data_IF_160743875184
#
_entry.id   IF_160743875184
#
_cell.length_a   1.000
_cell.length_b   1.000
_cell.length_c   1.000
_cell.angle_alpha   90.00
_cell.angle_beta   90.00
_cell.angle_gamma   90.00
#
_symmetry.space_group_name_H-M   'P 1'
#
loop_
_entity.id
_entity.type
_entity.pdbx_description
1 polymer ?
#
# COMPACT_ATOMS: atom_id res chain seq x y z
N UNK A 1 9.78 4.41 -11.00
CA UNK A 1 8.93 5.62 -11.46
C UNK A 1 7.56 5.28 -11.20
N UNK A 2 7.02 4.47 -12.30
CA UNK A 2 5.66 4.42 -12.55
C UNK A 2 4.92 4.12 -11.40
N UNK A 3 4.98 3.01 -10.98
CA UNK A 3 4.27 2.74 -9.88
C UNK A 3 4.54 3.57 -8.50
N UNK A 4 5.15 4.58 -8.34
CA UNK A 4 5.21 5.67 -7.78
C UNK A 4 4.46 6.96 -8.38
N UNK A 5 4.11 7.03 -9.37
CA UNK A 5 3.62 8.16 -10.33
C UNK A 5 2.47 7.54 -9.83
N UNK A 6 1.35 6.05 -10.12
CA UNK A 6 0.46 5.78 -10.17
C UNK A 6 0.04 6.07 -8.90
N UNK A 7 0.32 5.67 -7.75
CA UNK A 7 0.00 5.79 -6.05
C UNK A 7 0.44 7.70 -5.55
N UNK A 8 1.05 8.35 -6.28
CA UNK A 8 1.42 9.68 -6.24
C UNK A 8 -0.30 10.31 -7.01
N UNK A 9 -0.33 9.22 -8.13
CA UNK A 9 -2.22 10.30 -8.74
C UNK A 9 -3.39 9.66 -7.47
N UNK A 10 -2.93 8.61 -7.43
CA UNK A 10 -3.93 8.00 -6.39
C UNK A 10 -4.61 9.08 -5.33
N UNK A 11 -3.47 9.58 -4.62
CA UNK A 11 -3.43 10.14 -3.26
C UNK A 11 -3.93 11.56 -3.91
N UNK A 12 -3.47 11.91 -4.98
CA UNK A 12 -3.80 13.18 -5.60
C UNK A 12 -5.09 13.47 -5.55
N UNK A 13 -6.17 12.43 -5.62
CA UNK A 13 -7.40 12.67 -5.96
C UNK A 13 -8.48 13.12 -4.35
N UNK A 14 -7.38 13.43 -3.94
CA UNK A 14 -8.23 13.83 -2.97
C UNK A 14 -8.93 15.51 -3.25
N UNK A 15 -7.52 16.03 -3.51
CA UNK A 15 -7.87 17.53 -4.27
C UNK A 15 -9.11 17.69 -4.80
N UNK A 16 -9.06 17.10 -5.94
CA UNK A 16 -10.13 17.47 -6.75
C UNK A 16 -11.60 16.71 -6.19
N UNK A 17 -11.41 16.11 -5.45
CA UNK A 17 -12.74 15.47 -4.44
C UNK A 17 -13.14 16.15 -3.32
N UNK A 18 -12.03 16.97 -2.45
CA UNK A 18 -12.34 17.84 -1.38
C UNK A 18 -13.22 19.38 -2.15
N UNK A 19 -12.79 19.80 -3.69
CA UNK A 19 -12.82 21.14 -4.15
C UNK A 19 -14.17 20.85 -4.71
N UNK A 20 -14.65 19.54 -5.70
CA UNK A 20 -16.07 19.35 -6.40
C UNK A 20 -16.59 18.22 -6.09
N UNK A 21 -16.50 17.34 -4.80
CA UNK A 21 -17.63 16.63 -4.69
C UNK A 21 -17.16 16.03 -2.84
N UNK A 22 -16.69 17.01 -2.37
CA UNK A 22 -16.79 16.49 -0.61
C UNK A 22 -17.67 15.50 -0.30
N UNK A 23 -18.83 15.55 -0.57
CA UNK A 23 -19.57 14.13 -0.09
C UNK A 23 -19.18 13.06 -0.78
N UNK A 24 -18.43 12.89 -1.68
CA UNK A 24 -17.43 11.41 -2.04
C UNK A 24 -16.51 11.17 -1.12
N UNK A 25 -16.04 11.88 -0.23
CA UNK A 25 -14.59 11.33 0.59
C UNK A 25 -15.24 10.85 1.52
N UNK A 26 -15.02 9.08 1.04
CA UNK A 26 -15.89 8.56 2.38
C UNK A 26 -15.16 8.34 3.66
N UNK A 27 -15.98 8.66 4.90
CA UNK A 27 -15.87 8.81 6.03
C UNK A 27 -15.62 7.10 6.58
N UNK A 28 -14.69 6.68 7.17
CA UNK A 28 -14.83 5.82 7.80
C UNK A 28 -14.76 5.48 9.20
N UNK A 29 -15.62 4.29 9.32
CA UNK A 29 -16.13 4.53 11.15
C UNK A 29 -14.67 4.40 12.09
N UNK A 30 -14.78 4.74 12.95
CA UNK A 30 -13.62 4.96 13.65
C UNK A 30 -13.07 3.75 14.39
N UNK A 31 -12.06 2.81 14.34
CA UNK A 31 -11.09 1.53 14.18
C UNK A 31 -12.08 0.70 15.63
N UNK A 32 -12.52 0.13 15.67
CA UNK A 32 -12.91 -0.40 16.76
C UNK A 32 -11.90 -1.05 17.66
N UNK A 33 -12.55 -0.59 18.98
CA UNK A 33 -10.73 0.05 19.57
C UNK A 33 -10.47 -1.65 20.65
N UNK A 34 -11.90 -2.33 20.82
CA UNK A 34 -11.73 -3.56 21.53
C UNK A 34 -10.39 -4.39 20.96
N UNK A 35 -9.47 -4.87 21.89
CA UNK A 35 -8.66 -6.03 21.13
C UNK A 35 -9.31 -7.10 20.42
N UNK A 36 -10.90 -7.58 20.58
CA UNK A 36 -10.88 -8.45 20.02
C UNK A 36 -11.04 -8.15 18.15
N UNK A 37 -11.84 -7.35 18.45
CA UNK A 37 -11.88 -6.31 17.19
C UNK A 37 -10.53 -6.20 16.19
N UNK A 38 -9.92 -5.84 16.65
CA UNK A 38 -8.75 -5.22 16.66
C UNK A 38 -7.62 -6.81 15.75
N UNK A 39 -8.22 -7.80 16.56
CA UNK A 39 -7.62 -8.94 16.46
C UNK A 39 -7.90 -9.78 15.30
N UNK A 40 -8.92 -9.84 14.91
CA UNK A 40 -10.06 -9.99 14.20
C UNK A 40 -9.66 -9.22 12.59
N UNK A 41 -9.87 -7.67 12.88
CA UNK A 41 -9.44 -6.78 11.71
C UNK A 41 -7.66 -7.61 10.53
N UNK A 42 -6.81 -7.67 11.89
CA UNK A 42 -5.82 -8.16 11.30
C UNK A 42 -5.59 -9.49 10.47
N UNK A 43 -6.51 -10.48 11.47
CA UNK A 43 -6.68 -11.84 10.75
C UNK A 43 -7.40 -11.58 9.37
N UNK A 44 -8.06 -10.78 9.09
CA UNK A 44 -8.70 -10.85 7.93
C UNK A 44 -7.75 -9.86 6.89
N UNK A 45 -6.75 -9.07 7.20
CA UNK A 45 -6.30 -8.31 6.58
C UNK A 45 -5.12 -9.45 5.78
N UNK A 46 -4.31 -9.98 6.57
CA UNK A 46 -3.40 -10.95 6.40
C UNK A 46 -4.58 -12.41 5.23
N UNK A 47 -5.31 -12.57 5.60
CA UNK A 47 -6.02 -13.74 4.82
C UNK A 47 -6.79 -12.74 3.19
N UNK A 48 -6.68 -11.61 3.47
CA UNK A 48 -7.29 -11.32 1.94
C UNK A 48 -5.50 -11.02 0.97
N UNK A 49 -4.58 -10.66 2.00
CA UNK A 49 -2.93 -10.28 1.64
C UNK A 49 -2.45 -11.22 0.81
N UNK A 50 -2.41 -12.68 1.51
CA UNK A 50 -2.72 -13.99 1.36
C UNK A 50 -3.07 -14.50 -0.10
N UNK A 51 -4.25 -14.22 0.01
CA UNK A 51 -5.62 -14.60 -0.73
C UNK A 51 -5.17 -13.93 -2.71
N UNK A 52 -5.15 -12.54 -2.59
CA UNK A 52 -4.47 -11.70 -3.66
C UNK A 52 -3.23 -12.18 -4.16
N UNK A 53 -1.76 -12.21 -3.46
CA UNK A 53 -0.76 -12.84 -3.33
C UNK A 53 -0.81 -14.28 -4.01
N UNK A 54 -1.60 -15.38 -3.47
CA UNK A 54 -1.39 -16.87 -4.64
C UNK A 54 -2.39 -16.90 -5.31
N UNK A 55 -3.51 -16.04 -5.62
CA UNK A 55 -4.18 -15.67 -6.83
C UNK A 55 -3.88 -15.02 -8.11
N UNK A 56 -2.23 -14.19 -7.47
CA UNK A 56 -1.99 -13.25 -8.21
C UNK A 56 -2.56 -12.16 -8.69
N UNK A 57 -3.57 -11.74 -8.25
CA UNK A 57 -5.07 -10.39 -8.41
C UNK A 57 -5.69 -10.27 -7.21
N UNK A 58 -6.16 -9.30 -7.23
CA UNK A 58 -7.29 -8.51 -6.68
C UNK A 58 -8.34 -8.72 -7.29
N UNK A 59 -9.70 -7.71 -6.60
CA UNK A 59 -10.76 -7.38 -7.69
C UNK A 59 -10.51 -6.55 -8.98
N UNK A 60 -9.52 -5.47 -8.39
CA UNK A 60 -9.09 -4.64 -9.89
C UNK A 60 -8.90 -5.46 -11.23
N UNK A 61 -7.75 -6.29 -10.57
CA UNK A 61 -7.20 -7.50 -11.72
C UNK A 61 -7.82 -8.04 -12.19
N UNK A 62 -8.63 -9.37 -11.24
CA UNK A 62 -9.42 -9.99 -11.71
C UNK A 62 -10.81 -9.41 -13.05
N UNK A 63 -11.84 -8.58 -11.92
CA UNK A 63 -12.80 -8.17 -11.79
C UNK A 63 -12.66 -7.41 -13.21
N UNK A 64 -11.98 -6.05 -13.13
CA UNK A 64 -12.30 -4.93 -13.59
C UNK A 64 -11.20 -4.85 -14.87
N UNK A 65 -9.85 -5.25 -15.12
CA UNK A 65 -9.35 -5.82 -15.95
C UNK A 65 -9.24 -7.16 -16.61
N UNK A 66 -9.27 -8.08 -15.83
CA UNK A 66 -9.73 -9.33 -16.61
C UNK A 66 -10.65 -9.97 -17.26
N UNK A 67 -11.92 -9.21 -16.53
CA UNK A 67 -13.04 -9.89 -17.32
C UNK A 67 -13.25 -9.02 -18.27
N UNK A 68 -12.43 -8.14 -18.56
CA UNK A 68 -12.94 -6.60 -19.81
C UNK A 68 -11.63 -7.33 -20.81
N UNK A 69 -10.97 -8.21 -20.48
CA UNK A 69 -10.13 -8.88 -21.90
C UNK A 69 -11.03 -10.70 -21.74
N UNK A 70 -11.47 -10.91 -21.50
CA UNK A 70 -12.33 -12.39 -21.68
C UNK A 70 -11.20 -13.26 -20.64
N UNK A 71 -10.30 -12.74 -19.79
CA UNK A 71 -9.67 -13.97 -19.73
C UNK A 71 -9.93 -14.95 -18.45
N UNK A 72 -10.26 -16.00 -19.17
CA UNK A 72 -10.84 -17.40 -18.14
C UNK A 72 -10.25 -17.64 -16.84
N UNK A 73 -9.18 -17.45 -16.56
CA UNK A 73 -8.07 -17.27 -15.56
C UNK A 73 -8.57 -16.35 -14.23
N UNK A 74 -9.34 -15.18 -14.66
CA UNK A 74 -9.83 -13.74 -14.11
C UNK A 74 -11.13 -14.57 -13.70
N UNK A 75 -11.93 -14.99 -14.91
CA UNK A 75 -13.39 -15.24 -14.46
C UNK A 75 -13.27 -16.75 -13.82
N UNK A 76 -12.28 -17.69 -13.41
CA UNK A 76 -12.57 -18.46 -12.27
C UNK A 76 -12.42 -18.03 -11.26
N UNK A 77 -11.31 -17.10 -10.99
CA UNK A 77 -11.14 -16.22 -10.01
C UNK A 77 -11.73 -15.58 -9.16
N UNK A 78 -13.15 -14.84 -10.01
CA UNK A 78 -14.15 -14.23 -9.46
C UNK A 78 -15.46 -14.84 -9.21
N UNK A 79 -15.29 -16.15 -9.91
CA UNK A 79 -16.26 -16.76 -9.87
C UNK A 79 -16.32 -17.91 -8.83
N UNK A 80 -14.95 -17.82 -7.49
CA UNK A 80 -14.47 -17.93 -6.72
C UNK A 80 -14.65 -17.44 -5.60
N UNK A 81 -13.90 -16.02 -6.13
CA UNK A 81 -13.75 -15.50 -4.51
C UNK A 81 -15.27 -14.64 -4.41
N UNK A 82 -16.21 -14.57 -5.40
CA UNK A 82 -17.59 -13.66 -5.04
C UNK A 82 -18.39 -14.51 -4.43
N UNK A 83 -19.30 -15.26 -4.97
CA UNK A 83 -19.79 -16.64 -4.28
C UNK A 83 -19.18 -16.93 -2.38
N UNK A 84 -18.08 -16.55 -2.31
CA UNK A 84 -17.37 -16.93 -1.09
C UNK A 84 -17.35 -15.93 0.07
N UNK A 85 -17.29 -15.00 -0.57
CA UNK A 85 -17.55 -13.50 -0.25
C UNK A 85 -18.85 -13.11 0.42
N UNK A 86 -19.77 -13.80 -0.39
CA UNK A 86 -21.50 -13.63 -0.73
C UNK A 86 -22.21 -14.20 1.11
N UNK A 87 -21.25 -15.91 1.03
CA UNK A 87 -21.45 -16.63 1.92
C UNK A 87 -20.72 -16.07 2.99
N UNK A 88 -19.85 -15.69 3.05
CA UNK A 88 -18.98 -15.46 4.21
C UNK A 88 -19.69 -13.86 4.93
N UNK A 89 -20.28 -13.19 4.12
CA UNK A 89 -21.15 -12.19 4.53
C UNK A 89 -22.21 -12.20 5.47
N UNK A 90 -22.63 -13.47 4.82
CA UNK A 90 -24.12 -14.11 5.38
C UNK A 90 -24.13 -14.51 6.75
N UNK A 91 -22.81 -15.88 6.57
CA UNK A 91 -22.38 -15.99 8.11
C UNK A 91 -22.14 -15.19 8.96
N UNK A 92 -21.71 -14.09 8.96
CA UNK A 92 -21.07 -13.28 9.84
C UNK A 92 -21.91 -11.96 10.19
N UNK A 93 -23.10 -11.51 9.15
CA UNK A 93 -23.98 -10.21 9.05
C UNK A 93 -25.12 -10.72 8.05
N UNK A 94 -25.87 -11.79 8.45
CA UNK A 94 -26.99 -12.05 8.29
C UNK A 94 -27.87 -10.93 8.21
N UNK A 95 -28.22 -10.01 8.88
CA UNK A 95 -29.18 -8.84 8.80
C UNK A 95 -28.27 -7.79 9.33
N UNK A 96 -27.47 -7.12 8.04
CA UNK A 96 -26.51 -5.90 8.41
C UNK A 96 -27.48 -4.99 8.18
N UNK A 97 -27.93 -3.91 8.55
CA UNK A 97 -28.55 -2.34 8.04
C UNK A 97 -27.24 -1.55 8.18
N UNK A 98 -26.74 -0.84 6.83
CA UNK A 98 -25.97 -0.10 7.16
C UNK A 98 -26.28 1.40 6.98
N UNK A 99 -25.29 2.35 7.11
CA UNK A 99 -25.44 3.83 6.55
C UNK A 99 -26.16 4.03 5.17
N UNK A 100 -26.08 2.99 4.32
CA UNK A 100 -26.06 2.85 3.21
C UNK A 100 -27.64 2.34 2.52
N UNK A 101 -28.22 1.98 3.57
CA UNK A 101 -29.27 1.25 4.02
C UNK A 101 -30.33 1.31 5.36
N UNK A 102 -30.73 2.60 6.01
CA UNK A 102 -31.44 3.13 7.05
C UNK A 102 -32.61 1.93 7.69
N UNK A 103 -33.14 1.12 6.69
CA UNK A 103 -34.06 0.32 7.03
C UNK A 103 -35.48 1.36 6.95
N UNK A 104 -35.83 1.97 6.26
CA UNK A 104 -37.32 2.77 5.95
C UNK A 104 -37.15 2.42 4.92
N UNK A 105 -36.41 2.41 3.82
CA UNK A 105 -36.84 2.67 2.23
C UNK A 105 -35.75 1.33 2.02
N UNK A 106 -36.52 0.16 0.57
CA UNK A 106 -35.64 -0.98 0.55
C UNK A 106 -34.33 0.15 -0.42
N UNK A 107 -33.06 -0.76 -0.03
CA UNK A 107 -31.99 -0.22 -0.56
C UNK A 107 -31.84 -0.13 -1.77
N UNK A 108 -32.60 -0.56 -2.26
CA UNK A 108 -32.05 -0.40 -3.95
C UNK A 108 -32.88 0.30 -4.81
N UNK A 109 -34.00 1.75 -3.67
CA UNK A 109 -34.17 2.97 -3.96
C UNK A 109 -33.17 3.95 -4.94
N UNK A 110 -33.17 4.16 -6.02
CA UNK A 110 -32.43 5.06 -6.30
C UNK A 110 -32.07 6.82 -6.07
N UNK A 111 -31.26 7.23 -5.66
CA UNK A 111 -31.08 8.47 -4.72
C UNK A 111 -30.24 9.04 -6.14
N UNK A 112 -31.51 10.16 -6.24
CA UNK A 112 -30.66 11.30 -7.46
C UNK A 112 -30.09 12.39 -7.29
N UNK A 113 -29.13 12.92 -7.70
CA UNK A 113 -28.41 14.06 -7.15
C UNK A 113 -28.94 15.40 -7.55
N UNK A 114 -28.70 16.11 -6.54
CA UNK A 114 -29.19 17.34 -7.34
C UNK A 114 -28.46 18.29 -8.28
N UNK A 115 -28.96 19.19 -8.52
CA UNK A 115 -28.21 19.56 -10.18
C UNK A 115 -27.08 20.28 -9.89
N UNK A 116 -26.76 20.90 -8.74
CA UNK A 116 -25.56 21.33 -8.42
C UNK A 116 -24.62 20.34 -8.19
N UNK A 117 -24.79 18.78 -7.16
CA UNK A 117 -23.91 18.01 -7.41
C UNK A 117 -23.29 17.26 -8.77
N UNK A 118 -24.62 16.96 -9.21
CA UNK A 118 -24.60 16.37 -11.02
C UNK A 118 -23.67 17.27 -11.60
N UNK A 119 -23.51 18.67 -11.48
CA UNK A 119 -22.98 19.93 -12.36
C UNK A 119 -21.76 19.47 -11.77
N UNK A 120 -21.47 19.04 -10.59
CA UNK A 120 -19.75 18.96 -10.01
C UNK A 120 -19.10 17.80 -10.41
N UNK A 121 -19.72 16.54 -10.07
CA UNK A 121 -19.42 15.23 -11.11
C UNK A 121 -18.78 15.36 -12.21
N UNK A 122 -19.77 16.40 -12.96
CA UNK A 122 -19.66 16.21 -14.53
C UNK A 122 -18.23 16.64 -14.97
N UNK A 123 -18.36 18.25 -14.02
CA UNK A 123 -17.06 18.73 -14.66
C UNK A 123 -15.63 17.90 -13.65
N UNK A 124 -15.92 17.34 -12.41
CA UNK A 124 -14.79 16.68 -12.21
C UNK A 124 -14.58 15.36 -12.92
N UNK A 125 -15.39 15.12 -13.55
CA UNK A 125 -14.64 13.80 -14.74
C UNK A 125 -14.33 14.52 -16.06
N UNK A 126 -14.77 15.26 -16.54
CA UNK A 126 -14.70 16.07 -17.93
C UNK A 126 -13.23 16.57 -17.75
N UNK A 127 -12.96 17.27 -16.53
CA UNK A 127 -11.72 17.74 -16.16
C UNK A 127 -10.60 16.88 -16.31
N UNK A 128 -10.97 15.92 -14.87
CA UNK A 128 -9.90 14.62 -14.97
C UNK A 128 -9.67 13.88 -16.57
N UNK A 129 -10.62 13.50 -16.78
CA UNK A 129 -10.74 12.83 -18.17
C UNK A 129 -9.67 13.57 -19.16
N UNK A 130 -9.90 14.62 -19.28
CA UNK A 130 -9.42 15.73 -20.73
C UNK A 130 -7.69 15.62 -20.05
N UNK A 131 -7.50 16.46 -18.89
CA UNK A 131 -5.79 16.34 -18.30
C UNK A 131 -5.80 15.19 -18.67
N UNK A 132 -6.59 13.75 -18.30
CA UNK A 132 -5.40 12.37 -18.47
C UNK A 132 -5.35 12.35 -20.04
N UNK A 133 -5.81 12.71 -20.93
CA UNK A 133 -5.56 12.66 -22.28
C UNK A 133 -5.12 13.85 -22.81
N UNK A 134 -4.93 14.66 -22.50
CA UNK A 134 -3.87 16.34 -23.25
C UNK A 134 -2.44 16.53 -22.63
N UNK A 135 -2.66 16.68 -21.06
CA UNK A 135 -1.01 16.57 -20.38
C UNK A 135 -0.09 15.73 -20.71
N UNK A 136 0.00 14.32 -21.02
CA UNK A 136 0.85 13.12 -21.07
C UNK A 136 1.41 13.79 -22.85
N UNK A 137 0.71 14.02 -23.80
CA UNK A 137 0.67 14.51 -25.20
C UNK A 137 1.45 16.00 -25.35
N UNK A 138 0.78 16.89 -24.33
CA UNK A 138 1.16 18.34 -24.12
C UNK A 138 3.04 17.96 -23.70
N UNK A 139 3.02 17.32 -22.74
CA UNK A 139 4.72 17.14 -22.07
C UNK A 139 5.62 16.28 -23.12
N UNK A 140 4.80 15.49 -23.90
CA UNK A 140 5.81 14.62 -24.95
C UNK A 140 5.55 15.47 -25.86
N UNK A 141 4.97 16.82 -26.45
CA UNK A 141 5.67 17.90 -27.82
C UNK A 141 6.43 18.88 -27.31
N UNK A 142 6.02 19.31 -26.36
CA UNK A 142 6.95 20.45 -25.74
C UNK A 142 8.16 20.06 -25.60
N UNK A 143 8.57 18.67 -24.59
CA UNK A 143 10.03 18.41 -24.73
C UNK A 143 10.71 17.80 -25.94
N UNK A 144 10.25 16.80 -27.01
CA UNK A 144 10.47 17.07 -27.90
C UNK A 144 11.13 17.87 -28.65
N UNK A 145 10.30 18.93 -28.86
CA UNK A 145 10.88 20.43 -29.79
C UNK A 145 12.47 20.78 -29.28
N UNK A 146 12.84 20.13 -28.08
CA UNK A 146 14.54 20.68 -27.94
C UNK A 146 15.24 19.79 -27.97
N UNK A 147 14.59 18.91 -29.28
CA UNK A 147 16.01 17.27 -28.84
C UNK A 147 16.34 17.00 -29.91
N UNK A 148 18.13 16.78 -29.70
CA UNK A 148 18.88 16.93 -30.60
C UNK A 148 19.50 15.23 -30.57
N UNK A 149 18.93 14.79 -29.69
CA UNK A 149 19.60 13.33 -29.33
C UNK A 149 18.99 12.01 -29.30
N UNK A 150 19.42 10.81 -29.53
CA UNK A 150 18.30 9.62 -29.41
C UNK A 150 18.37 9.06 -27.80
N UNK A 151 19.13 9.53 -26.97
CA UNK A 151 18.68 9.67 -25.61
C UNK A 151 18.07 10.38 -24.91
N UNK A 152 17.85 11.69 -25.36
CA UNK A 152 16.82 12.41 -24.50
C UNK A 152 15.25 12.14 -24.86
N UNK A 153 15.26 11.39 -26.35
CA UNK A 153 14.24 10.94 -26.83
C UNK A 153 13.91 9.84 -25.78
N UNK A 154 14.81 9.08 -25.48
CA UNK A 154 13.86 8.14 -24.82
C UNK A 154 13.76 8.36 -23.42
N UNK A 155 14.12 9.83 -22.37
CA UNK A 155 13.98 9.90 -21.49
C UNK A 155 12.73 10.95 -21.34
N UNK A 156 12.80 11.87 -22.66
CA UNK A 156 11.14 12.60 -23.17
C UNK A 156 9.56 11.55 -22.94
N UNK A 157 10.16 10.20 -23.60
CA UNK A 157 9.05 9.07 -23.18
C UNK A 157 8.68 8.63 -22.21
N UNK A 158 10.18 8.46 -21.33
CA UNK A 158 9.60 8.10 -19.80
C UNK A 158 9.31 9.29 -18.92
N UNK A 159 9.19 10.57 -19.34
CA UNK A 159 8.64 11.26 -18.67
C UNK A 159 6.65 11.55 -18.49
N UNK A 160 6.39 11.29 -20.23
CA UNK A 160 5.25 11.00 -20.64
C UNK A 160 4.53 9.86 -19.86
N UNK A 161 4.75 8.50 -20.17
CA UNK A 161 4.40 7.51 -19.76
C UNK A 161 4.57 7.77 -18.26
N UNK A 162 5.48 8.30 -17.49
CA UNK A 162 5.17 8.14 -16.25
C UNK A 162 4.08 9.22 -15.79
N UNK A 163 3.65 10.44 -16.49
CA UNK A 163 2.55 11.41 -16.56
C UNK A 163 1.34 10.67 -16.55
N UNK A 164 1.42 9.68 -17.79
CA UNK A 164 0.02 8.60 -17.95
C UNK A 164 -0.09 7.96 -17.09
N UNK A 165 1.02 7.10 -16.33
CA UNK A 165 0.29 6.11 -14.81
C UNK A 165 0.05 7.67 -13.97
N UNK A 166 0.52 8.73 -13.86
CA UNK A 166 0.58 9.26 -12.76
C UNK A 166 -1.87 9.73 -12.91
N UNK A 167 -1.80 10.13 -14.33
CA UNK A 167 -3.49 10.19 -14.60
C UNK A 167 -4.01 9.10 -14.55
N UNK A 168 -3.20 7.89 -14.44
CA UNK A 168 -4.30 6.77 -14.78
C UNK A 168 -4.63 6.58 -13.31
N UNK A 169 -3.79 6.47 -12.15
CA UNK A 169 -4.24 6.30 -10.89
C UNK A 169 -5.60 7.36 -10.16
N UNK A 170 -5.22 8.54 -10.82
CA UNK A 170 -5.69 9.65 -10.24
C UNK A 170 -7.37 9.34 -10.57
N UNK A 171 -7.38 8.71 -11.86
CA UNK A 171 -8.61 8.38 -12.67
C UNK A 171 -9.31 7.03 -11.78
N UNK A 172 -8.62 6.19 -11.47
CA UNK A 172 -8.86 5.00 -10.87
C UNK A 172 -9.66 5.43 -9.24
N UNK A 173 -8.36 6.21 -8.70
CA UNK A 173 -9.07 6.14 -7.32
C UNK A 173 -10.30 7.39 -7.52
N UNK A 174 -10.42 8.46 -8.27
CA UNK A 174 -11.70 9.05 -8.41
C UNK A 174 -12.64 8.44 -8.86
N UNK A 175 -12.79 7.12 -9.96
CA UNK A 175 -13.61 6.22 -9.93
C UNK A 175 -14.27 5.51 -8.64
N UNK A 176 -13.06 4.86 -7.79
CA UNK A 176 -13.28 4.09 -6.67
C UNK A 176 -14.51 5.23 -5.67
N UNK A 177 -14.18 6.70 -5.60
CA UNK A 177 -14.64 7.89 -5.22
C UNK A 177 -16.10 7.76 -5.52
N UNK A 178 -16.24 8.13 -6.60
CA UNK A 178 -17.63 8.33 -7.44
C UNK A 178 -18.75 7.29 -7.32
N UNK A 179 -17.73 5.77 -7.78
CA UNK A 179 -18.97 4.37 -8.01
C UNK A 179 -19.05 4.16 -6.21
N UNK A 180 -18.64 5.01 -5.23
CA UNK A 180 -19.02 4.44 -3.78
C UNK A 180 -18.23 3.27 -3.52
N UNK A 181 -17.16 3.01 -4.20
CA UNK A 181 -16.61 1.76 -4.08
C UNK A 181 -15.78 1.29 -2.76
N UNK A 182 -15.11 2.75 -2.54
CA UNK A 182 -14.47 3.05 -1.37
C UNK A 182 -15.56 2.79 0.26
N UNK A 183 -16.40 2.90 -0.36
CA UNK A 183 -17.26 2.77 0.88
C UNK A 183 -17.85 1.38 1.87
N UNK A 184 -17.54 1.49 2.94
CA UNK A 184 -17.58 -0.42 3.32
C UNK A 184 -18.95 -0.21 3.58
N UNK A 185 -19.81 0.48 3.66
CA UNK A 185 -21.27 0.38 3.83
C UNK A 185 -21.89 -0.34 2.45
N UNK A 186 -21.77 0.54 1.39
CA UNK A 186 -21.65 0.12 -0.02
C UNK A 186 -21.57 -1.41 -0.06
N UNK A 187 -19.96 -1.61 -0.13
CA UNK A 187 -19.61 -3.05 -0.33
C UNK A 187 -20.15 -4.08 0.54
N UNK A 188 -20.71 -4.13 2.01
CA UNK A 188 -21.19 -5.16 2.85
C UNK A 188 -23.07 -5.16 2.17
N UNK A 189 -23.47 -4.04 1.95
CA UNK A 189 -24.89 -3.67 1.77
C UNK A 189 -24.91 -4.50 0.20
N UNK A 190 -23.84 -4.53 -0.69
CA UNK A 190 -24.60 -5.44 -1.68
C UNK A 190 -23.59 -7.03 -2.00
N UNK A 191 -23.00 -7.52 -0.68
CA UNK A 191 -23.07 -9.14 -0.30
C UNK A 191 -24.20 -9.16 0.23
N UNK A 192 -24.84 -8.57 0.63
CA UNK A 192 -26.27 -9.00 1.30
C UNK A 192 -26.97 -9.64 0.53
N UNK A 193 -26.69 -10.31 -0.91
CA UNK A 193 -27.65 -10.56 -2.12
C UNK A 193 -27.67 -12.00 -1.41
N UNK A 194 -28.84 -12.75 -1.15
CA UNK A 194 -30.20 -12.39 -2.26
C UNK A 194 -31.00 -11.51 -1.01
N UNK A 195 -30.67 -10.92 0.45
CA UNK A 195 -31.72 -10.39 1.19
C UNK A 195 -31.78 -9.05 0.64
N UNK A 196 -33.08 -8.70 -0.80
CA UNK A 196 -33.61 -7.82 -0.82
C UNK A 196 -33.18 -6.47 -0.21
N UNK A 197 -34.12 -6.77 0.94
CA UNK A 197 -33.73 -5.56 1.99
C UNK A 197 -32.82 -4.98 2.64
N UNK A 198 -31.87 -5.61 2.27
CA UNK A 198 -30.38 -5.37 2.65
C UNK A 198 -29.56 -5.10 1.54
N UNK A 199 -29.94 -5.62 0.30
CA UNK A 199 -28.94 -5.39 -0.83
C UNK A 199 -29.18 -4.25 -1.37
N UNK A 200 -28.17 -3.57 -1.87
CA UNK A 200 -27.87 -2.58 -2.93
C UNK A 200 -26.71 -2.63 -3.85
N UNK A 201 -27.76 -2.90 -4.91
CA UNK A 201 -27.46 -3.17 -6.37
C UNK A 201 -26.30 -2.32 -7.20
N UNK A 202 -25.88 -1.12 -6.52
CA UNK A 202 -25.40 -0.08 -7.22
C UNK A 202 -23.62 -0.38 -7.46
N UNK A 203 -23.21 -1.39 -6.92
CA UNK A 203 -22.26 -1.68 -7.23
C UNK A 203 -21.91 -2.40 -8.77
N UNK A 204 -23.06 -3.36 -8.84
CA UNK A 204 -23.04 -4.12 -9.98
C UNK A 204 -23.32 -3.02 -11.76
N UNK A 205 -23.48 -1.96 -11.17
CA UNK A 205 -23.59 -1.09 -12.02
C UNK A 205 -22.00 -1.00 -12.86
N UNK A 206 -20.87 -1.25 -11.94
CA UNK A 206 -19.57 -1.38 -12.58
C UNK A 206 -19.34 -1.82 -13.32
N UNK A 207 -20.01 -3.90 -13.48
CA UNK A 207 -20.10 -4.25 -14.42
C UNK A 207 -20.12 -3.53 -15.78
N UNK A 208 -21.23 -3.05 -15.70
CA UNK A 208 -22.31 -2.14 -17.27
C UNK A 208 -21.58 -1.14 -17.45
N UNK A 209 -20.91 -0.03 -16.34
CA UNK A 209 -20.55 0.82 -17.17
C UNK A 209 -18.72 1.07 -16.47
N UNK A 210 -17.62 0.07 -16.31
CA UNK A 210 -16.83 0.06 -16.11
C UNK A 210 -16.47 -1.44 -16.92
N UNK A 211 -16.53 -2.40 -16.93
CA UNK A 211 -16.59 -3.82 -17.61
C UNK A 211 -17.17 -3.66 -18.82
N UNK A 212 -18.12 -3.37 -19.37
CA UNK A 212 -18.61 -3.85 -20.61
C UNK A 212 -17.97 -2.68 -21.38
N UNK A 213 -17.76 -1.00 -21.44
CA UNK A 213 -17.26 -0.43 -22.25
C UNK A 213 -15.79 -0.94 -21.97
N UNK A 214 -14.97 -0.76 -21.57
CA UNK A 214 -13.55 -1.56 -21.40
C UNK A 214 -13.97 -3.44 -22.45
N UNK A 215 -14.22 -3.83 -22.36
CA UNK A 215 -14.56 -5.25 -22.95
C UNK A 215 -14.70 -4.69 -24.04
N UNK A 216 -15.56 -3.76 -25.04
CA UNK A 216 -16.15 -2.96 -26.02
C UNK A 216 -14.69 -2.87 -26.96
N UNK A 217 -14.25 -1.73 -25.94
CA UNK A 217 -12.90 -1.20 -26.25
C UNK A 217 -11.30 -2.77 -26.80
N UNK A 218 -11.53 -3.58 -25.96
CA UNK A 218 -10.55 -4.48 -25.72
C UNK A 218 -10.72 -4.83 -27.22
N UNK A 219 -11.90 -5.72 -27.15
CA UNK A 219 -12.46 -6.45 -28.66
C UNK A 219 -12.01 -5.72 -29.52
N UNK A 220 -12.59 -4.10 -29.73
CA UNK A 220 -12.36 -3.77 -30.96
C UNK A 220 -11.47 -3.28 -31.23
N UNK A 221 -10.32 -2.80 -30.46
CA UNK A 221 -8.86 -2.09 -30.83
C UNK A 221 -8.08 -3.25 -31.09
N UNK A 222 -8.33 -4.57 -30.24
CA UNK A 222 -7.03 -5.40 -29.74
C UNK A 222 -5.90 -4.72 -29.13
N UNK A 223 -4.91 -5.78 -29.42
CA UNK A 223 -3.52 -5.22 -27.94
C UNK A 223 -2.20 -5.65 -29.02
N UNK A 224 -2.75 -5.24 -30.55
CA UNK A 224 -1.10 -5.87 -31.51
C UNK A 224 -0.68 -4.69 -31.57
N UNK A 225 -1.17 -3.34 -31.11
CA UNK A 225 -0.55 -1.62 -31.47
C UNK A 225 -0.31 -1.32 -30.17
N UNK A 226 1.53 -1.08 -30.21
CA UNK A 226 1.76 -0.61 -28.87
C UNK A 226 0.80 0.47 -27.89
N UNK A 227 0.81 0.67 -27.14
CA UNK A 227 0.03 1.93 -26.53
C UNK A 227 1.33 3.71 -26.48
N UNK A 228 0.50 4.43 -26.66
CA UNK A 228 1.29 5.66 -26.76
C UNK A 228 2.47 6.16 -26.70
N UNK A 229 2.76 5.72 -25.07
CA UNK A 229 4.25 5.89 -24.38
C UNK A 229 4.93 4.77 -24.11
N UNK A 230 4.42 3.79 -24.11
CA UNK A 230 4.83 2.25 -23.61
C UNK A 230 5.44 1.77 -25.26
N UNK A 231 5.99 0.27 -25.25
CA UNK A 231 6.78 -0.79 -26.36
C UNK A 231 6.01 -1.54 -26.42
N UNK A 232 5.27 -1.98 -25.83
CA UNK A 232 3.63 -2.94 -25.84
C UNK A 232 2.95 -3.08 -24.78
N UNK A 233 2.13 -4.09 -24.81
CA UNK A 233 1.46 -4.54 -23.71
C UNK A 233 1.50 -5.47 -22.77
N UNK A 234 1.68 -5.49 -21.76
CA UNK A 234 2.37 -6.15 -20.83
C UNK A 234 0.71 -6.90 -20.39
N UNK A 235 0.70 -7.59 -20.80
CA UNK A 235 -0.34 -8.72 -20.87
C UNK A 235 -0.03 -10.02 -20.12
N UNK A 236 -1.16 -10.98 -19.12
CA UNK A 236 -1.04 -11.90 -18.35
C UNK A 236 -1.21 -13.26 -19.54
N UNK A 237 -0.01 -13.93 -19.46
CA UNK A 237 0.13 -15.02 -20.30
C UNK A 237 -0.53 -16.20 -20.23
N UNK A 238 -0.62 -16.27 -18.44
CA UNK A 238 -1.23 -17.33 -17.64
C UNK A 238 -2.95 -17.47 -18.42
N UNK A 239 -3.64 -18.48 -18.79
CA UNK A 239 -4.62 -18.99 -19.15
C UNK A 239 -5.72 -19.63 -17.90
N UNK A 240 -6.82 -20.52 -18.50
CA UNK A 240 -7.66 -20.98 -17.79
C UNK A 240 -6.99 -22.41 -17.20
N UNK A 241 -5.72 -22.86 -17.97
CA UNK A 241 -5.43 -24.19 -17.72
C UNK A 241 -4.14 -24.24 -16.72
N UNK A 242 -4.05 -22.61 -16.34
CA UNK A 242 -3.05 -22.45 -15.41
C UNK A 242 -3.16 -22.23 -13.88
N UNK A 243 -5.10 -22.72 -14.25
CA UNK A 243 -5.55 -22.51 -12.59
C UNK A 243 -5.29 -23.87 -12.04
N UNK A 244 -4.78 -23.76 -10.85
CA UNK A 244 -4.43 -25.01 -10.02
C UNK A 244 -5.17 -24.86 -8.30
N UNK A 245 -5.07 -25.73 -7.84
CA UNK A 245 -5.92 -25.80 -6.62
C UNK A 245 -5.48 -24.78 -5.84
N UNK A 246 -3.78 -24.27 -5.95
CA UNK A 246 -3.63 -23.25 -4.72
C UNK A 246 -3.99 -21.83 -5.45
N UNK A 247 -4.26 -21.44 -6.15
CA UNK A 247 -4.74 -20.65 -7.41
C UNK A 247 -6.53 -20.35 -6.47
N UNK A 248 -6.99 -21.36 -6.63
CA UNK A 248 -8.41 -21.46 -6.14
C UNK A 248 -8.46 -21.48 -4.52
N UNK A 249 -7.59 -21.72 -3.53
CA UNK A 249 -7.44 -21.57 -2.56
C UNK A 249 -7.35 -20.08 -2.31
N UNK A 250 -5.91 -19.56 -2.88
CA UNK A 250 -5.94 -18.41 -2.77
C UNK A 250 -7.21 -17.15 -3.06
N UNK A 251 -7.80 -17.26 -4.14
CA UNK A 251 -9.08 -16.64 -4.36
C UNK A 251 -10.11 -17.18 -3.22
N UNK A 252 -10.31 -18.21 -2.92
CA UNK A 252 -11.38 -18.48 -2.02
C UNK A 252 -10.84 -17.80 -0.74
N UNK A 253 -9.58 -17.46 -0.37
CA UNK A 253 -9.32 -16.90 1.37
C UNK A 253 -9.43 -15.37 0.76
N UNK A 254 -9.07 -14.98 -0.29
CA UNK A 254 -9.61 -13.56 -0.43
C UNK A 254 -10.80 -13.59 -0.58
N UNK A 255 -11.63 -14.25 -1.02
CA UNK A 255 -13.18 -13.67 -0.87
C UNK A 255 -13.72 -14.12 0.41
N UNK A 256 -13.11 -14.90 1.23
CA UNK A 256 -13.28 -14.57 2.97
C UNK A 256 -12.93 -13.55 3.54
N UNK A 257 -11.55 -13.35 3.05
CA UNK A 257 -11.37 -11.62 3.73
C UNK A 257 -12.38 -10.55 3.26
N UNK A 258 -12.44 -10.35 1.96
CA UNK A 258 -13.14 -9.56 1.47
C UNK A 258 -14.69 -9.46 2.15
N UNK A 259 -15.28 -10.34 2.43
CA UNK A 259 -16.57 -10.51 3.20
C UNK A 259 -16.65 -10.39 4.73
N UNK A 260 -15.41 -9.74 4.92
CA UNK A 260 -15.21 -9.55 6.20
C UNK A 260 -14.77 -8.51 7.16
N UNK A 261 -14.23 -7.37 6.23
CA UNK A 261 -13.61 -6.36 6.01
C UNK A 261 -13.49 -5.04 7.35
N UNK A 262 -12.73 -5.24 8.27
CA UNK A 262 -12.24 -3.55 8.80
C UNK A 262 -10.40 -3.81 8.32
N UNK A 263 -9.90 -2.30 8.65
CA UNK A 263 -8.61 -1.90 7.41
C UNK A 263 -7.54 -1.68 8.74
N UNK A 264 -6.70 -2.74 8.99
CA UNK A 264 -5.30 -2.46 9.07
C UNK A 264 -3.90 -3.06 9.36
N UNK A 265 -3.12 -3.16 7.47
CA UNK A 265 -2.37 -4.31 7.43
C UNK A 265 -1.11 -3.66 8.21
N UNK A 266 -1.09 -2.84 8.88
CA UNK A 266 1.16 -2.70 8.98
C UNK A 266 1.05 -3.32 10.54
N UNK A 267 0.25 -3.66 11.52
CA UNK A 267 0.31 -4.07 12.76
C UNK A 267 0.72 -5.96 12.71
N UNK A 268 0.59 -6.78 11.61
CA UNK A 268 0.89 -8.12 11.10
C UNK A 268 2.02 -8.47 10.74
N UNK A 269 2.23 -7.64 9.40
CA UNK A 269 3.73 -7.66 8.73
C UNK A 269 4.53 -7.14 9.65
N UNK A 270 4.28 -6.32 10.50
CA UNK A 270 5.11 -6.26 11.26
C UNK A 270 5.82 -7.60 12.88
N UNK A 271 4.48 -7.58 13.20
CA UNK A 271 4.84 -9.04 14.31
C UNK A 271 5.57 -10.20 13.33
N UNK A 272 5.09 -10.53 12.38
CA UNK A 272 5.38 -11.97 11.60
C UNK A 272 6.91 -11.66 11.27
N UNK A 273 7.19 -10.27 10.53
CA UNK A 273 8.82 -10.11 10.48
C UNK A 273 9.49 -9.73 12.05
N UNK A 274 9.28 -9.45 12.98
CA UNK A 274 9.63 -9.59 14.37
C UNK A 274 9.74 -10.47 14.98
N UNK A 275 9.22 -12.15 14.23
CA UNK A 275 9.31 -13.14 15.66
C UNK A 275 10.53 -14.21 14.29
N UNK A 276 9.99 -13.75 13.19
CA UNK A 276 11.50 -13.85 12.11
C UNK A 276 12.61 -13.56 12.00
N UNK A 277 12.83 -12.45 12.02
CA UNK A 277 14.12 -12.30 12.55
C UNK A 277 14.40 -12.20 14.02
N UNK A 278 13.72 -12.01 14.86
CA UNK A 278 14.22 -12.99 16.61
C UNK A 278 14.76 -14.09 16.07
N UNK A 279 14.32 -15.49 15.42
CA UNK A 279 14.59 -16.56 15.23
C UNK A 279 15.53 -16.54 14.31
N UNK A 280 15.43 -15.81 13.76
CA UNK A 280 16.57 -15.62 12.83
C UNK A 280 18.45 -15.30 13.56
N UNK A 281 18.33 -14.26 14.04
CA UNK A 281 19.08 -13.47 15.00
C UNK A 281 19.40 -14.18 16.42
N UNK A 282 18.85 -15.20 16.76
CA UNK A 282 18.85 -16.22 17.58
C UNK A 282 19.83 -17.76 17.39
N UNK A 283 19.63 -18.06 15.97
CA UNK A 283 19.95 -19.06 15.28
C UNK A 283 21.38 -18.92 15.04
N UNK A 284 21.58 -17.51 14.22
CA UNK A 284 22.47 -16.82 14.04
C UNK A 284 23.96 -16.33 14.49
N UNK A 285 23.72 -16.24 16.02
CA UNK A 285 24.70 -15.56 17.08
C UNK A 285 24.78 -13.61 16.95
N UNK A 286 23.86 -13.36 15.88
CA UNK A 286 24.45 -11.82 15.96
C UNK A 286 23.63 -11.14 16.63
N UNK A 287 24.15 -10.97 17.97
CA UNK A 287 23.73 -10.32 19.16
C UNK A 287 23.55 -9.02 19.25
N UNK A 288 24.67 -7.96 18.56
CA UNK A 288 24.44 -6.93 18.02
C UNK A 288 23.19 -6.76 17.15
N UNK A 289 22.91 -7.17 17.13
CA UNK A 289 21.56 -6.57 15.95
C UNK A 289 20.41 -7.10 16.78
N UNK A 290 20.09 -7.19 18.06
CA UNK A 290 19.38 -7.20 19.16
C UNK A 290 18.31 -6.57 18.94
N UNK A 291 19.44 -5.07 19.18
CA UNK A 291 18.10 -3.93 18.56
C UNK A 291 17.46 -3.34 17.63
N UNK A 292 17.32 -4.04 16.51
CA UNK A 292 16.67 -4.31 15.49
C UNK A 292 15.59 -4.98 16.10
N UNK A 293 15.74 -6.33 17.19
CA UNK A 293 14.31 -6.78 17.19
C UNK A 293 13.71 -6.08 17.96
N UNK A 294 14.08 -4.97 18.50
CA UNK A 294 13.41 -4.37 19.83
C UNK A 294 12.32 -3.24 19.09
N UNK A 295 11.78 -4.18 17.90
CA UNK A 295 10.78 -3.22 17.51
C UNK A 295 9.57 -3.29 18.72
N UNK A 296 9.85 -4.52 20.01
CA UNK A 296 8.70 -4.66 21.08
C UNK A 296 8.18 -2.68 21.29
N UNK A 297 9.12 -1.49 21.24
CA UNK A 297 8.64 -0.77 21.43
C UNK A 297 7.28 0.01 20.39
N UNK A 298 7.25 -0.60 19.55
CA UNK A 298 6.17 -0.47 18.56
C UNK A 298 4.74 -1.45 19.24
N UNK A 299 5.33 -2.09 19.61
CA UNK A 299 4.18 -3.26 20.47
C UNK A 299 3.29 -2.75 21.51
N UNK A 300 4.39 -1.92 22.44
CA UNK A 300 3.99 -1.28 23.28
C UNK A 300 3.30 0.01 23.48
N UNK A 301 3.78 0.61 22.22
CA UNK A 301 3.19 1.82 21.56
C UNK A 301 1.87 1.54 21.27
N UNK A 302 1.81 0.32 20.34
CA UNK A 302 0.76 0.06 19.84
C UNK A 302 -0.39 -0.36 20.96
N UNK A 303 0.04 -0.84 21.80
CA UNK A 303 -1.15 -1.70 23.24
C UNK A 303 -1.37 -0.53 23.68
N UNK A 304 -0.29 0.69 23.89
CA UNK A 304 -0.38 2.00 24.86
C UNK A 304 -1.88 2.80 24.11
N UNK A 305 -1.63 2.90 22.47
CA UNK A 305 -2.76 3.37 21.70
C UNK A 305 -4.25 2.82 21.92
N UNK A 306 -4.37 1.67 21.96
CA UNK A 306 -5.20 0.85 21.95
C UNK A 306 -5.85 1.01 23.52
N UNK A 307 -5.10 1.31 24.66
CA UNK A 307 -5.88 1.48 25.51
C UNK A 307 -5.96 2.87 25.61
N UNK A 308 -5.37 3.86 24.94
CA UNK A 308 -5.34 5.27 25.15
C UNK A 308 -6.98 5.57 24.25
N UNK A 309 -7.40 4.34 23.21
CA UNK A 309 -8.25 4.89 22.30
C UNK A 309 -9.25 4.35 22.73
N UNK A 310 -9.32 2.89 23.41
CA UNK A 310 -9.64 2.39 24.72
C UNK A 310 -10.54 3.72 25.29
N UNK A 311 -10.32 4.20 25.87
CA UNK A 311 -10.44 4.41 27.59
C UNK A 311 -11.73 5.53 27.54
N UNK A 312 -12.70 4.94 28.21
CA UNK A 312 -14.05 6.14 28.59
C UNK A 312 -13.59 6.66 29.79
N UNK A 313 -13.17 6.05 30.63
CA UNK A 313 -12.47 6.31 32.26
C UNK A 313 -11.30 6.99 32.09
N UNK A 314 -11.30 7.97 32.78
CA UNK A 314 -10.29 8.96 33.18
C UNK A 314 -8.70 8.54 33.23
N UNK A 315 -8.76 7.78 34.03
CA UNK A 315 -7.78 6.20 34.65
C UNK A 315 -7.01 5.28 33.71
N UNK A 316 -8.13 5.28 32.87
CA UNK A 316 -7.71 4.11 31.57
C UNK A 316 -6.71 4.84 30.69
N UNK A 317 -7.19 6.22 30.93
CA UNK A 317 -6.46 7.10 29.56
C UNK A 317 -5.34 7.31 29.90
N UNK A 318 -5.25 7.72 31.31
CA UNK A 318 -3.69 8.00 31.91
C UNK A 318 -3.10 6.71 31.82
N UNK A 319 -3.44 5.21 31.62
CA UNK A 319 -3.10 4.26 31.72
C UNK A 319 -1.83 3.84 30.18
N UNK A 320 -3.20 3.80 29.09
CA UNK A 320 -2.67 4.62 28.17
C UNK A 320 -1.61 5.36 27.64
N UNK A 321 -2.05 6.00 27.90
CA UNK A 321 -1.16 7.71 28.05
C UNK A 321 0.74 6.91 28.94
N UNK A 322 0.42 6.62 29.87
CA UNK A 322 2.19 6.31 30.19
C UNK A 322 2.73 5.00 29.60
N UNK A 323 1.74 3.99 29.33
CA UNK A 323 2.16 2.94 28.48
C UNK A 323 3.28 3.62 26.98
N UNK A 324 1.94 4.24 25.91
CA UNK A 324 2.49 5.01 25.33
C UNK A 324 4.24 5.54 25.31
N UNK A 325 3.90 6.33 26.35
CA UNK A 325 5.43 7.05 26.70
C UNK A 325 6.41 6.36 26.68
N UNK A 326 6.50 5.28 27.83
CA UNK A 326 7.90 4.35 28.03
C UNK A 326 8.01 3.62 26.83
N UNK A 327 6.96 3.49 26.16
CA UNK A 327 7.51 2.72 24.90
C UNK A 327 8.23 3.79 23.63
N UNK A 328 7.65 5.26 23.51
CA UNK A 328 8.79 5.99 22.93
C UNK A 328 10.06 6.30 23.72
N UNK A 329 10.11 6.49 24.77
CA UNK A 329 11.34 6.62 25.58
C UNK A 329 12.41 4.95 25.56
N UNK A 330 11.45 4.22 25.34
CA UNK A 330 12.41 3.31 25.42
C UNK A 330 13.20 2.92 23.87
N UNK A 331 12.28 3.91 23.14
CA UNK A 331 12.57 3.71 21.60
C UNK A 331 13.65 4.96 21.12
N UNK A 332 13.45 5.59 22.07
CA UNK A 332 14.85 6.18 21.63
C UNK A 332 15.87 6.29 22.69
N UNK A 333 15.95 5.03 23.70
CA UNK A 333 17.22 4.89 24.26
C UNK A 333 17.93 3.79 23.27
N UNK A 334 17.13 2.87 22.68
CA UNK A 334 17.40 1.72 21.40
C UNK A 334 18.06 2.56 20.39
N UNK A 335 17.29 3.19 19.80
CA UNK A 335 18.09 4.02 18.48
C UNK A 335 19.23 4.64 19.18
N UNK A 336 19.61 5.39 20.37
CA UNK A 336 20.44 5.69 20.52
C UNK A 336 21.58 4.80 20.71
N UNK A 337 21.07 3.85 21.78
CA UNK A 337 22.43 2.55 21.46
C UNK A 337 22.27 2.18 20.25
N UNK A 338 21.89 2.18 19.16
CA UNK A 338 22.57 1.36 18.23
C UNK A 338 23.39 2.56 16.83
N UNK A 339 23.36 3.77 17.54
CA UNK A 339 24.02 4.99 16.89
C UNK A 339 24.99 4.83 17.11
N UNK A 340 25.29 4.44 18.42
CA UNK A 340 27.00 4.04 19.50
C UNK A 340 27.56 2.75 18.74
N UNK A 341 26.85 2.00 18.83
CA UNK A 341 27.44 0.67 18.28
C UNK A 341 27.32 0.71 16.80
N UNK A 342 27.05 1.57 16.03
CA UNK A 342 26.91 1.72 14.36
C UNK A 342 28.31 2.41 14.22
N UNK A 343 28.48 3.69 15.52
CA UNK A 343 29.64 4.32 15.33
C UNK A 343 30.73 3.81 15.43
N UNK A 344 30.89 2.68 16.55
CA UNK A 344 32.11 2.01 16.62
C UNK A 344 31.91 0.91 15.91
N UNK A 345 31.06 0.40 15.32
CA UNK A 345 31.13 -0.03 13.91
C UNK A 345 32.37 0.48 13.05
N UNK A 346 31.56 1.21 12.61
CA UNK A 346 32.28 2.71 11.64
C UNK A 346 33.65 2.80 12.13
N UNK A 347 33.90 3.55 13.21
CA UNK A 347 35.36 3.96 13.64
C UNK A 347 36.48 2.39 13.40
N UNK A 348 35.82 1.08 13.82
CA UNK A 348 36.77 0.18 13.67
C UNK A 348 36.90 -0.63 12.18
N UNK A 349 36.02 -0.21 11.33
CA UNK A 349 36.15 -0.36 9.99
C UNK A 349 36.79 0.27 9.48
N UNK A 350 37.17 1.62 9.48
CA UNK A 350 38.05 3.09 9.16
C UNK A 350 39.69 2.51 9.89
N UNK A 351 40.12 1.79 10.69
CA UNK A 351 40.95 1.32 11.16
C UNK A 351 41.60 0.25 10.55
N UNK A 352 40.53 -1.09 10.43
CA UNK A 352 40.99 -1.91 9.39
C UNK A 352 41.24 -1.61 8.25
N UNK A 353 40.62 -1.07 7.87
CA UNK A 353 40.75 0.24 6.40
C UNK A 353 41.93 0.79 6.41
N UNK A 354 41.96 1.18 7.17
CA UNK A 354 43.64 2.25 7.19
C UNK A 354 45.10 1.30 7.35
N UNK A 355 44.88 0.24 7.83
CA UNK A 355 45.85 -0.79 8.20
C UNK A 355 46.09 -1.80 7.05
N UNK A 356 45.46 -1.46 5.60
CA UNK A 356 45.64 -2.01 4.29
C UNK A 356 45.04 -3.68 4.51
N UNK A 357 44.12 -3.83 5.43
CA UNK A 357 43.60 -5.52 5.60
C UNK A 357 42.47 -5.09 4.10
N UNK A 358 42.31 -6.45 3.33
CA UNK A 358 41.40 -6.26 2.11
C UNK A 358 40.04 -6.46 2.89
N UNK A 359 39.12 -5.82 2.99
CA UNK A 359 37.72 -5.84 3.54
C UNK A 359 37.05 -6.23 1.96
N UNK A 360 36.52 -8.08 2.33
CA UNK A 360 36.37 -8.85 1.75
C UNK A 360 34.42 -8.34 1.40
N UNK A 361 34.02 -7.08 0.65
CA UNK A 361 32.97 -6.87 -0.03
C UNK A 361 33.02 -5.71 -0.65
N UNK A 362 32.80 -5.91 -1.92
CA UNK A 362 32.10 -5.34 -3.43
C UNK A 362 30.81 -4.35 -3.00
N UNK A 363 30.80 -3.95 -1.56
CA UNK A 363 29.81 -2.99 -1.17
C UNK A 363 29.83 -1.40 -0.86
N UNK A 364 29.44 -0.73 -1.14
CA UNK A 364 29.70 0.94 -0.68
C UNK A 364 29.89 0.88 0.97
N UNK A 365 30.22 0.59 1.56
CA UNK A 365 29.53 0.39 3.26
C UNK A 365 29.06 1.89 3.60
N UNK A 366 30.15 3.12 3.03
CA UNK A 366 30.23 4.35 3.61
C UNK A 366 28.64 4.74 3.23
N UNK A 367 28.24 4.71 2.28
CA UNK A 367 27.07 4.95 1.64
C UNK A 367 25.83 4.49 2.53
N UNK A 368 26.07 2.93 2.85
CA UNK A 368 24.59 2.58 3.77
C UNK A 368 24.95 3.16 4.92
N UNK A 369 26.32 3.08 5.70
CA UNK A 369 26.07 3.81 7.38
C UNK A 369 25.60 5.22 7.29
N UNK A 370 25.77 6.24 6.30
CA UNK A 370 25.52 7.37 6.16
C UNK A 370 24.05 7.68 6.36
N UNK A 371 23.26 6.60 5.39
CA UNK A 371 21.64 6.58 5.42
C UNK A 371 21.23 6.06 6.27
N UNK A 372 21.63 5.06 6.88
CA UNK A 372 21.62 4.36 8.23
C UNK A 372 21.51 5.59 9.43
N UNK A 373 22.75 6.07 9.32
CA UNK A 373 22.71 7.57 10.44
C UNK A 373 21.93 8.71 10.07
N UNK A 374 21.21 9.09 8.86
CA UNK A 374 19.83 9.97 8.72
C UNK A 374 18.79 9.28 9.11
N UNK A 375 18.46 8.21 8.78
CA UNK A 375 17.38 7.65 9.16
C UNK A 375 16.61 7.37 10.75
N UNK A 376 17.93 6.86 11.45
CA UNK A 376 17.98 6.88 12.53
C UNK A 376 17.76 8.19 13.61
N UNK A 377 18.54 9.14 13.00
CA UNK A 377 18.37 10.48 13.59
C UNK A 377 17.28 11.50 13.13
N UNK A 378 16.25 10.98 12.29
CA UNK A 378 14.92 11.68 11.61
C UNK A 378 13.73 10.82 12.32
N UNK A 379 14.28 9.52 12.69
CA UNK A 379 13.22 8.94 13.68
C UNK A 379 13.34 8.92 14.91
N UNK A 380 14.26 9.39 15.69
CA UNK A 380 15.13 9.77 17.24
C UNK A 380 14.33 11.24 17.26
N UNK A 381 14.26 12.14 16.39
CA UNK A 381 13.75 13.44 16.00
C UNK A 381 12.18 13.55 16.43
N UNK A 382 11.74 12.33 15.68
CA UNK A 382 10.47 12.49 15.67
C UNK A 382 10.00 11.45 17.43
N UNK A 383 10.45 10.58 17.63
CA UNK A 383 10.16 10.41 19.02
C UNK A 383 10.24 11.19 20.03
N UNK A 384 11.39 12.03 20.25
CA UNK A 384 11.51 13.41 21.09
C UNK A 384 10.18 14.29 20.94
N UNK A 385 9.82 14.20 20.26
CA UNK A 385 8.83 15.01 19.54
C UNK A 385 7.69 14.43 20.10
N UNK A 386 7.10 13.27 19.61
CA UNK A 386 6.16 12.48 20.36
C UNK A 386 6.13 12.09 21.87
N UNK A 387 7.42 12.56 22.20
CA UNK A 387 7.28 12.09 24.06
C UNK A 387 6.88 13.81 24.43
N UNK A 388 7.32 14.94 24.12
CA UNK A 388 7.10 15.95 24.54
C UNK A 388 5.35 16.47 24.30
N UNK A 389 4.77 15.83 23.00
CA UNK A 389 3.49 16.38 22.85
C UNK A 389 2.82 15.55 23.24
N UNK A 390 3.10 14.23 23.98
CA UNK A 390 1.85 13.42 24.76
C UNK A 390 1.74 13.60 26.18
N UNK A 391 3.41 14.02 26.74
CA UNK A 391 3.37 14.85 27.96
C UNK A 391 2.89 16.37 28.16
N UNK A 392 2.59 16.70 27.26
CA UNK A 392 1.87 18.37 27.53
C UNK A 392 0.51 18.05 27.55
N UNK A 393 -0.06 17.21 26.93
CA UNK A 393 -1.25 16.62 26.87
C UNK A 393 -2.55 17.42 26.15
N UNK A 394 -3.70 17.57 25.79
CA UNK A 394 -4.79 17.86 25.31
C UNK A 394 -4.44 19.46 25.00
N UNK A 395 -4.22 19.91 25.91
CA UNK A 395 -4.40 21.41 26.15
C UNK A 395 -3.27 21.95 26.14
N UNK A 396 -2.17 21.06 25.73
CA UNK A 396 -0.76 21.49 25.04
C UNK A 396 -0.30 22.36 23.87
N UNK A 397 0.29 23.15 23.65
CA UNK A 397 0.74 23.99 22.40
C UNK A 397 0.92 23.56 21.49
N UNK A 398 1.73 21.87 21.16
CA UNK A 398 2.07 21.22 20.31
C UNK A 398 0.68 20.79 19.68
N UNK A 399 -0.22 20.33 20.71
CA UNK A 399 -1.44 19.41 19.61
C UNK A 399 -2.89 19.91 19.75
N UNK A 400 -2.65 22.15 20.17
CA UNK A 400 -3.56 22.87 19.51
C UNK A 400 -2.94 23.60 17.98
N UNK A 401 -1.57 23.38 17.47
CA UNK A 401 -1.22 23.83 16.51
C UNK A 401 -0.68 22.95 15.81
N UNK A 402 -1.36 22.91 14.47
CA UNK A 402 -1.56 21.55 13.59
C UNK A 402 -0.64 21.30 12.52
N UNK A 403 0.38 22.69 12.58
CA UNK A 403 1.73 22.93 11.93
C UNK A 403 2.97 22.14 12.63
N UNK A 404 2.90 22.31 13.92
CA UNK A 404 3.56 21.08 15.04
C UNK A 404 3.55 19.72 14.14
N UNK A 405 2.52 19.11 14.12
CA UNK A 405 2.48 18.15 13.60
C UNK A 405 2.77 17.36 12.12
N UNK A 406 2.40 18.35 11.65
CA UNK A 406 2.82 17.65 10.38
C UNK A 406 4.54 17.90 10.17
N UNK A 407 4.84 19.45 10.15
CA UNK A 407 6.64 19.17 9.93
C UNK A 407 7.27 18.21 11.39
N UNK A 408 7.03 18.17 12.53
CA UNK A 408 7.94 17.01 13.22
C UNK A 408 7.42 15.62 13.38
N UNK A 409 6.29 15.38 12.59
CA UNK A 409 6.01 13.61 12.31
C UNK A 409 5.62 13.08 10.67
N UNK A 410 5.00 14.01 10.30
CA UNK A 410 4.19 13.48 8.80
C UNK A 410 5.30 13.98 8.34
N UNK A 411 6.03 15.07 8.04
CA UNK A 411 7.18 15.55 7.00
C UNK A 411 8.61 14.51 7.16
N UNK A 412 8.88 14.16 8.60
CA UNK A 412 9.71 13.93 9.04
C UNK A 412 9.78 11.90 8.55
N UNK A 413 8.36 11.35 8.41
CA UNK A 413 8.13 10.53 7.80
C UNK A 413 8.52 9.60 6.62
N UNK A 414 7.87 11.41 5.75
CA UNK A 414 7.88 11.16 4.94
C UNK A 414 9.49 11.20 4.41
N UNK A 415 10.31 11.54 4.77
CA UNK A 415 11.77 11.88 4.46
C UNK A 415 12.18 10.37 4.61
N UNK A 416 11.67 9.89 5.82
CA UNK A 416 12.49 8.09 6.30
C UNK A 416 11.84 7.23 5.02
N UNK A 417 10.37 7.30 4.73
CA UNK A 417 9.97 6.64 3.41
C UNK A 417 10.78 6.55 2.27
N UNK A 418 11.38 8.19 1.83
CA UNK A 418 12.06 8.63 0.43
C UNK A 418 13.13 7.87 0.52
N UNK A 419 14.01 8.20 1.59
CA UNK A 419 15.58 7.60 1.56
C UNK A 419 15.49 6.05 1.30
N UNK A 420 14.55 5.45 2.42
CA UNK A 420 14.50 3.92 2.53
C UNK A 420 14.13 3.17 1.23
N UNK A 421 12.91 4.18 0.45
CA UNK A 421 12.64 3.50 -0.74
C UNK A 421 13.45 3.31 -2.22
N UNK A 422 14.60 4.12 -2.05
CA UNK A 422 15.72 4.45 -2.65
C UNK A 422 16.63 3.07 -2.46
N UNK A 423 16.98 2.14 -1.19
CA UNK A 423 17.82 1.19 -0.73
C UNK A 423 17.07 0.11 -0.97
N UNK A 424 15.58 -0.70 -1.16
CA UNK A 424 15.26 -1.64 -1.78
C UNK A 424 15.27 -1.56 -3.08
N UNK A 425 15.15 -0.53 -4.01
CA UNK A 425 14.47 -0.42 -5.53
C UNK A 425 16.02 -0.51 -6.30
N UNK A 426 17.18 0.37 -5.68
CA UNK A 426 18.27 0.11 -6.21
C UNK A 426 19.49 -1.06 -6.37
N UNK A 427 18.52 -2.08 -5.71
CA UNK A 427 19.45 -3.55 -5.99
C UNK A 427 18.55 -4.74 -6.72
N UNK A 428 17.47 -4.22 -7.43
CA UNK A 428 16.62 -4.24 -8.13
C UNK A 428 17.27 -4.39 -9.96
N UNK A 429 17.50 -3.32 -10.01
CA UNK A 429 18.09 -3.02 -11.68
C UNK A 429 19.60 -3.19 -11.86
N UNK A 430 19.94 -3.91 -10.68
CA UNK A 430 21.55 -4.34 -10.97
C UNK A 430 21.60 -5.99 -11.12
N UNK A 431 20.40 -6.45 -11.35
CA UNK A 431 20.14 -8.24 -11.50
C UNK A 431 20.04 -8.41 -13.21
N UNK A 432 19.67 -7.51 -13.63
CA UNK A 432 19.33 -7.65 -15.59
C UNK A 432 20.15 -6.65 -16.05
N UNK A 433 21.36 -7.09 -16.41
CA UNK A 433 22.15 -7.50 -17.73
C UNK A 433 23.23 -7.59 -17.72
N UNK A 434 23.83 -8.14 -17.23
CA UNK A 434 25.24 -8.91 -17.62
C UNK A 434 24.98 -10.64 -16.92
N UNK A 435 25.04 -11.84 -17.52
CA UNK A 435 25.34 -13.00 -17.11
C UNK A 435 23.98 -13.96 -17.60
N UNK A 436 23.85 -13.79 -18.76
CA UNK A 436 22.70 -15.11 -19.10
C UNK A 436 23.59 -15.77 -20.38
N UNK A 437 24.69 -16.23 -19.70
CA UNK A 437 25.53 -17.20 -20.44
C UNK A 437 24.93 -18.57 -20.27
N UNK A 438 23.90 -19.12 -20.48
CA UNK A 438 23.53 -20.35 -20.10
C UNK A 438 24.19 -21.70 -20.69
N UNK A 439 25.67 -21.79 -20.27
CA UNK A 439 26.37 -23.19 -20.72
C UNK A 439 27.56 -22.75 -19.74
N UNK A 440 28.27 -23.84 -18.43
CA UNK A 440 28.99 -23.94 -17.33
C UNK A 440 29.12 -24.10 -16.19
N UNK A 441 27.78 -23.99 -15.63
CA UNK A 441 27.63 -24.19 -13.92
C UNK A 441 27.61 -25.28 -13.77
N UNK A 442 27.91 -26.37 -13.86
CA UNK A 442 27.97 -28.36 -13.07
C UNK A 442 29.14 -28.36 -12.89
N UNK A 443 30.62 -27.74 -12.70
CA UNK A 443 32.04 -28.51 -12.73
C UNK A 443 32.44 -27.39 -11.91
N UNK A 444 32.06 -27.38 -10.74
CA UNK A 444 33.20 -26.71 -9.67
C UNK A 444 32.95 -27.70 -8.17
N UNK A 445 34.38 -28.53 -8.23
CA UNK A 445 34.26 -29.10 -6.55
C UNK A 445 34.68 -28.24 -5.43
N UNK A 446 34.53 -28.90 -4.15
CA UNK A 446 34.58 -28.10 -3.11
C UNK A 446 35.72 -27.88 -2.79
N UNK A 447 37.17 -27.84 -3.75
CA UNK A 447 38.78 -27.35 -2.57
C UNK A 447 38.90 -26.63 -3.12
N UNK A 448 38.14 -25.04 -3.28
CA UNK A 448 39.03 -23.58 -3.95
C UNK A 448 38.72 -23.23 -3.04
N UNK A 449 37.84 -23.17 -1.79
CA UNK A 449 37.47 -22.32 -0.81
C UNK A 449 38.59 -22.18 0.26
N UNK A 450 39.59 -22.71 0.24
CA UNK A 450 40.82 -22.54 1.11
C UNK A 450 42.48 -21.99 0.35
N UNK A 451 42.04 -20.59 -0.25
CA UNK A 451 43.56 -19.75 -0.18
C UNK A 451 43.16 -17.83 -1.08
N UNK A 452 43.97 -17.40 -0.18
CA UNK A 452 43.55 -15.74 -0.34
C UNK A 452 42.22 -14.86 0.04
#
# INVERSE_FOLDING_TARGET
METLAFFAGMATSYLPLKALAPQLITNYPSIPMTVQASLLTIGVGLIVGWGTKTSNGCTSGHMLCGLSRLSGRSTAAVATFFPVALITHHLVHPTIYTEACPGNLPCYTPIYPSIASTASLVLLAATSVLSARTIPKFIAAVMASGEKDGKERTDTRSVARSTTYFFSGLLFALGLHISQMSHPAKVASFLSFPSLQHWDPSLLLVILFGVVPNLIENQRKGFSAPPSFADGYSLPAKTFKDVDFKFVAGAAAFGVGWGLTAASVAIAVFSILFFYHTYRLFRTRTWFCVAFVVGAAFLIQAVGATILVTATEKDKMNRGKTIVLVGLVLQIIIFGFFIVVALVFHLRLRKVAAAGKQILCQLDWSKYLLRLYAVSSIITLRNIYRVVEYEEGVTGYLMTHEWAIYIFDALLMACVLALTSTWYLGKIETVNEDHVDGHNLVNRTPSEYTQV
#
